data_IF_745262307124
#
_entry.id   IF_745262307124
#
_cell.length_a   1.000
_cell.length_b   1.000
_cell.length_c   1.000
_cell.angle_alpha   90.00
_cell.angle_beta   90.00
_cell.angle_gamma   90.00
#
_symmetry.space_group_name_H-M   'P 1'
#
loop_
_entity.id
_entity.type
_entity.pdbx_description
1 polymer ?
#
# COMPACT_ATOMS: atom_id res chain seq x y z
N UNK A 1 -11.57 -24.41 -9.31
CA UNK A 1 -11.97 -24.35 -8.49
C UNK A 1 -11.39 -24.03 -7.15
N UNK A 2 -12.32 -22.95 -6.45
CA UNK A 2 -11.12 -22.55 -5.41
C UNK A 2 -11.23 -23.66 -4.46
N UNK A 3 -9.79 -24.18 -3.91
CA UNK A 3 -9.87 -25.05 -2.40
C UNK A 3 -10.12 -24.44 -0.92
N UNK A 4 -10.41 -25.29 -0.43
CA UNK A 4 -10.17 -24.44 0.73
C UNK A 4 -9.08 -24.00 1.39
N UNK A 5 -7.77 -24.75 1.55
CA UNK A 5 -6.75 -24.24 1.75
C UNK A 5 -6.20 -23.10 1.26
N UNK A 6 -6.55 -22.96 0.05
CA UNK A 6 -6.47 -21.64 -1.00
C UNK A 6 -7.22 -20.58 -0.40
N UNK A 7 -8.23 -21.14 0.34
CA UNK A 7 -8.87 -20.04 0.76
C UNK A 7 -8.48 -19.71 2.39
N UNK A 8 -7.98 -20.24 2.95
CA UNK A 8 -7.23 -20.29 4.47
C UNK A 8 -6.34 -19.24 4.00
N UNK A 9 -5.63 -19.33 2.71
CA UNK A 9 -4.43 -18.74 2.13
C UNK A 9 -4.62 -17.05 2.08
N UNK A 10 -5.77 -17.20 1.25
CA UNK A 10 -6.23 -15.93 1.10
C UNK A 10 -6.45 -15.09 2.17
N UNK A 11 -7.20 -15.86 3.14
CA UNK A 11 -7.71 -14.93 4.68
C UNK A 11 -6.18 -14.69 5.02
N UNK A 12 -5.55 -15.51 5.44
CA UNK A 12 -4.11 -15.00 6.43
C UNK A 12 -3.38 -14.37 5.79
N UNK A 13 -3.63 -13.73 4.48
CA UNK A 13 -2.92 -12.92 3.72
C UNK A 13 -3.66 -11.53 3.26
N UNK A 14 -5.15 -11.27 4.15
CA UNK A 14 -5.77 -9.99 3.64
C UNK A 14 -6.01 -9.59 4.80
N UNK A 15 -6.28 -7.72 4.53
CA UNK A 15 -5.93 -7.03 5.72
C UNK A 15 -7.79 -7.29 6.14
N UNK A 16 -7.94 -7.54 7.91
CA UNK A 16 -9.62 -7.70 8.04
C UNK A 16 -10.54 -6.69 7.47
N UNK A 17 -10.53 -5.33 7.62
CA UNK A 17 -11.10 -4.25 7.48
C UNK A 17 -10.93 -3.69 5.86
N UNK A 18 -10.02 -4.11 4.68
CA UNK A 18 -10.67 -3.57 3.36
C UNK A 18 -10.23 -4.81 2.50
N UNK A 19 -9.93 -6.03 2.95
CA UNK A 19 -10.55 -7.03 2.20
C UNK A 19 -8.72 -7.07 1.18
N UNK A 20 -7.55 -5.83 1.33
CA UNK A 20 -6.32 -5.80 0.55
C UNK A 20 -5.53 -6.75 1.07
N UNK A 21 -4.23 -6.85 0.83
CA UNK A 21 -3.28 -7.63 1.42
C UNK A 21 -2.65 -7.23 2.70
N UNK A 22 -2.51 -7.89 3.78
CA UNK A 22 -2.15 -7.77 5.29
C UNK A 22 -0.79 -6.96 5.05
N UNK A 23 -0.23 -7.44 4.30
CA UNK A 23 1.55 -7.34 3.80
C UNK A 23 1.63 -7.35 2.50
N UNK A 24 2.60 -6.15 2.05
CA UNK A 24 2.78 -5.74 0.83
C UNK A 24 4.44 -6.64 0.70
N UNK A 25 4.60 -7.13 -0.58
CA UNK A 25 5.92 -7.81 -0.88
C UNK A 25 6.95 -7.06 -0.23
N UNK A 26 7.16 -5.88 -0.40
CA UNK A 26 8.10 -5.13 0.43
C UNK A 26 8.38 -5.20 2.30
N UNK A 27 7.02 -5.29 2.50
CA UNK A 27 6.97 -5.93 3.76
C UNK A 27 7.00 -6.74 4.62
N UNK A 28 6.98 -8.26 3.67
CA UNK A 28 7.83 -9.37 3.44
C UNK A 28 9.08 -9.46 3.34
N UNK A 29 9.69 -8.70 2.49
CA UNK A 29 11.03 -8.58 2.85
C UNK A 29 12.00 -7.67 3.66
N UNK A 30 11.19 -6.98 4.48
CA UNK A 30 11.55 -6.43 5.52
C UNK A 30 11.42 -6.61 6.73
N UNK A 31 10.81 -7.93 6.84
CA UNK A 31 10.29 -8.12 8.11
C UNK A 31 9.66 -7.72 9.00
N UNK A 32 8.68 -6.71 8.81
CA UNK A 32 7.53 -5.99 8.85
C UNK A 32 6.28 -6.90 9.27
N UNK A 33 5.86 -7.20 10.23
CA UNK A 33 4.86 -7.80 11.07
C UNK A 33 3.74 -7.43 10.76
N UNK A 34 2.74 -7.76 9.99
CA UNK A 34 1.31 -6.76 10.63
C UNK A 34 0.75 -6.95 11.78
N UNK A 35 -0.24 -5.99 11.90
CA UNK A 35 -0.84 -6.17 13.22
C UNK A 35 -1.82 -6.99 13.27
N UNK A 36 -1.97 -7.19 14.63
CA UNK A 36 -3.26 -8.75 14.86
C UNK A 36 -4.33 -7.46 15.27
N UNK A 37 -5.36 -8.27 14.19
CA UNK A 37 -6.83 -7.53 14.39
C UNK A 37 -6.92 -7.70 16.29
N UNK A 38 -6.95 -8.69 16.30
CA UNK A 38 -7.85 -9.62 17.87
C UNK A 38 -7.02 -7.93 18.85
N UNK A 39 -5.34 -7.61 18.54
CA UNK A 39 -4.78 -6.73 19.73
C UNK A 39 -5.31 -5.50 19.88
N UNK A 40 -6.21 -5.35 18.59
CA UNK A 40 -6.63 -3.91 18.17
C UNK A 40 -8.49 -4.14 18.00
N UNK A 41 -9.06 -4.83 19.05
CA UNK A 41 -9.85 -4.80 18.61
C UNK A 41 -11.33 -3.87 19.17
N UNK A 42 -10.52 -3.42 20.05
CA UNK A 42 -11.35 -2.32 20.56
C UNK A 42 -11.42 -0.29 20.05
N UNK A 43 -10.34 -0.51 19.56
CA UNK A 43 -9.93 0.45 18.23
C UNK A 43 -11.02 0.17 17.09
N UNK A 44 -10.77 -0.98 16.57
CA UNK A 44 -11.76 -1.43 15.41
C UNK A 44 -13.02 -1.23 15.73
N UNK A 45 -13.73 -1.73 16.71
CA UNK A 45 -15.11 -1.42 16.89
C UNK A 45 -15.39 0.02 17.35
N UNK A 46 -14.40 0.84 18.17
CA UNK A 46 -15.24 2.29 18.05
C UNK A 46 -14.37 2.81 16.65
N UNK A 47 -13.90 2.51 15.58
CA UNK A 47 -13.85 3.51 14.91
C UNK A 47 -14.34 2.75 13.10
N UNK A 48 -14.60 1.29 13.30
CA UNK A 48 -15.12 0.97 12.02
C UNK A 48 -16.24 0.45 12.59
N UNK A 49 -16.90 0.51 13.00
CA UNK A 49 -17.87 -0.50 14.29
C UNK A 49 -18.32 -1.98 13.86
N UNK A 50 -17.05 -2.18 13.94
CA UNK A 50 -16.58 -4.00 13.49
C UNK A 50 -16.59 -4.72 14.62
N UNK A 51 -17.53 -5.35 15.43
CA UNK A 51 -17.23 -6.35 16.35
C UNK A 51 -16.24 -7.44 15.99
N UNK A 52 -15.01 -7.79 16.57
CA UNK A 52 -14.12 -8.98 15.72
C UNK A 52 -14.39 -10.08 16.89
N UNK A 53 -15.06 -9.92 18.08
CA UNK A 53 -14.88 -11.11 19.30
C UNK A 53 -15.29 -12.08 19.03
N UNK A 54 -15.84 -12.67 17.92
CA UNK A 54 -16.59 -13.85 17.67
C UNK A 54 -16.29 -14.45 15.62
N UNK A 55 -15.21 -13.82 15.50
CA UNK A 55 -14.66 -13.55 14.35
C UNK A 55 -13.81 -15.55 14.06
N UNK A 56 -14.88 -16.27 13.14
CA UNK A 56 -14.28 -17.36 13.27
C UNK A 56 -12.58 -17.16 11.82
N UNK A 57 -11.89 -18.21 12.30
CA UNK A 57 -10.90 -18.39 11.35
C UNK A 57 -10.61 -18.58 10.11
N UNK A 58 -11.20 -19.10 9.92
CA UNK A 58 -12.02 -19.70 8.44
C UNK A 58 -13.11 -18.85 7.82
N UNK A 59 -13.69 -17.59 8.41
CA UNK A 59 -14.13 -16.71 8.06
C UNK A 59 -12.88 -15.56 7.73
N UNK A 60 -12.70 -14.91 8.67
CA UNK A 60 -12.42 -13.40 8.66
C UNK A 60 -10.96 -13.72 9.48
N UNK A 61 -10.04 -12.23 8.25
CA UNK A 61 -8.65 -12.59 8.51
C UNK A 61 -8.33 -11.70 10.14
N UNK A 62 -7.30 -12.35 10.12
CA UNK A 62 -6.75 -12.51 11.89
C UNK A 62 -5.62 -10.87 11.32
N UNK A 63 -5.30 -10.44 10.71
CA UNK A 63 -3.98 -9.16 10.39
C UNK A 63 -5.22 -7.84 9.91
N UNK A 64 -4.08 -6.50 10.07
CA UNK A 64 -5.01 -5.50 9.91
C UNK A 64 -3.19 -4.70 8.57
N UNK A 65 -3.81 -4.24 7.26
CA UNK A 65 -2.41 -3.86 6.83
C UNK A 65 -2.28 -2.63 7.48
N UNK A 66 -0.80 -1.81 7.49
CA UNK A 66 -0.31 -1.04 7.71
C UNK A 66 -1.29 0.57 7.26
N UNK A 67 -1.76 0.62 6.82
CA UNK A 67 -2.98 1.96 5.88
C UNK A 67 -4.06 1.67 7.00
N UNK A 68 -4.71 0.40 7.27
CA UNK A 68 -5.98 0.56 8.28
C UNK A 68 -5.65 0.72 9.56
N UNK A 69 -4.38 0.66 10.24
CA UNK A 69 -4.03 0.71 11.00
C UNK A 69 -3.47 2.21 11.20
N UNK A 70 -2.94 2.70 10.81
CA UNK A 70 -2.27 4.47 10.63
C UNK A 70 -3.46 5.02 10.54
N UNK A 71 -4.74 4.65 9.60
CA UNK A 71 -5.50 5.50 9.82
C UNK A 71 -6.61 5.66 11.28
N UNK A 72 -6.90 4.43 11.50
CA UNK A 72 -7.11 3.93 13.20
C UNK A 72 -6.64 4.61 13.92
N UNK A 73 -5.25 4.58 14.37
CA UNK A 73 -4.43 4.94 15.11
C UNK A 73 -4.43 7.13 14.88
N UNK A 74 -4.37 7.53 13.91
CA UNK A 74 -4.49 8.82 13.47
C UNK A 74 -5.57 9.63 14.06
N UNK A 75 -7.09 8.72 13.56
CA UNK A 75 -8.00 9.11 14.28
C UNK A 75 -8.28 9.45 16.13
N UNK A 76 -7.48 8.39 16.38
CA UNK A 76 -7.24 8.02 17.44
C UNK A 76 -6.48 9.14 18.62
N UNK A 77 -5.98 9.46 17.90
CA UNK A 77 -4.77 11.10 18.04
C UNK A 77 -5.51 11.97 17.74
N UNK A 78 -6.28 12.19 16.74
CA UNK A 78 -7.15 13.45 16.58
C UNK A 78 -8.61 13.54 16.17
N UNK A 79 -9.33 13.88 17.41
CA UNK A 79 -10.69 13.43 17.22
C UNK A 79 -11.12 14.52 16.44
N UNK A 80 -10.78 15.12 15.58
CA UNK A 80 -11.23 15.75 14.96
C UNK A 80 -11.43 15.93 13.38
N UNK A 81 -10.85 14.83 12.54
CA UNK A 81 -10.89 14.23 11.49
C UNK A 81 -11.86 13.41 11.07
N UNK A 82 -12.73 14.58 9.99
CA UNK A 82 -13.75 13.64 9.97
C UNK A 82 -13.57 12.44 9.31
N UNK A 83 -14.73 11.48 8.89
CA UNK A 83 -14.96 10.17 8.65
C UNK A 83 -14.31 10.49 6.64
N UNK A 84 -13.58 9.57 6.04
CA UNK A 84 -13.13 9.91 4.96
C UNK A 84 -14.36 8.06 4.95
N UNK A 85 -14.94 8.79 3.93
CA UNK A 85 -15.41 7.58 2.86
C UNK A 85 -14.48 6.51 2.69
N UNK A 86 -14.55 5.15 3.34
CA UNK A 86 -13.78 4.00 3.50
C UNK A 86 -14.77 2.62 3.20
N UNK A 87 -14.17 1.85 2.26
CA UNK A 87 -14.99 0.47 2.31
C UNK A 87 -14.96 -0.38 2.92
N UNK A 88 -15.67 -0.80 3.79
CA UNK A 88 -15.64 -2.34 5.01
C UNK A 88 -15.24 -3.31 3.77
N UNK A 89 -14.80 -4.38 3.44
CA UNK A 89 -14.78 -5.43 3.09
C UNK A 89 -15.92 -6.61 3.42
N UNK A 90 -17.19 -6.72 3.12
CA UNK A 90 -17.43 -7.88 3.58
C UNK A 90 -16.96 -9.11 3.24
N UNK A 91 -16.78 -10.26 4.59
CA UNK A 91 -16.23 -11.49 4.17
C UNK A 91 -17.26 -12.47 4.64
N UNK A 92 -17.29 -13.23 3.69
CA UNK A 92 -18.07 -14.57 3.73
C UNK A 92 -17.64 -15.89 3.70
N UNK A 93 -18.18 -17.12 4.28
CA UNK A 93 -17.90 -18.40 4.12
C UNK A 93 -17.46 -18.90 3.12
N UNK A 94 -16.42 -19.48 3.14
CA UNK A 94 -16.15 -19.92 1.75
C UNK A 94 -17.34 -20.90 1.32
N UNK A 95 -17.58 -20.97 0.23
CA UNK A 95 -18.73 -21.66 -0.75
C UNK A 95 -18.02 -22.57 -1.48
N UNK A 96 -18.53 -23.77 -1.98
CA UNK A 96 -17.65 -24.95 -2.92
C UNK A 96 -17.63 -24.31 -4.07
N UNK A 97 -18.37 -23.15 -4.60
CA UNK A 97 -18.90 -22.34 -5.81
C UNK A 97 -17.38 -21.82 -6.32
N UNK A 98 -17.08 -21.58 -7.59
CA UNK A 98 -15.91 -21.18 -7.97
C UNK A 98 -15.93 -19.69 -8.24
N UNK A 99 -16.70 -19.06 -7.55
CA UNK A 99 -16.88 -17.49 -7.48
C UNK A 99 -16.78 -17.19 -6.06
N UNK A 100 -15.87 -17.85 -4.55
CA UNK A 100 -15.84 -17.35 -3.73
C UNK A 100 -15.19 -15.90 -3.67
N UNK A 101 -15.92 -14.73 -3.18
CA UNK A 101 -15.56 -13.53 -3.51
C UNK A 101 -14.36 -13.00 -2.85
N UNK A 102 -13.90 -13.20 -1.38
CA UNK A 102 -12.95 -13.46 -0.82
C UNK A 102 -11.26 -14.05 -1.44
N UNK A 103 -11.90 -15.20 -2.38
CA UNK A 103 -10.04 -15.47 -3.31
C UNK A 103 -10.21 -14.74 -4.72
N UNK A 104 -11.50 -14.13 -4.85
CA UNK A 104 -11.67 -13.63 -6.23
C UNK A 104 -10.96 -12.34 -6.08
N UNK A 105 -10.94 -11.61 -4.75
CA UNK A 105 -10.64 -10.37 -4.63
C UNK A 105 -9.07 -10.08 -4.16
N UNK A 106 -8.60 -11.67 -3.47
CA UNK A 106 -7.23 -11.78 -3.25
C UNK A 106 -6.58 -12.30 -4.91
N UNK A 107 -7.21 -12.63 -5.65
CA UNK A 107 -6.70 -13.24 -6.89
C UNK A 107 -6.02 -11.81 -7.64
N UNK A 108 -7.07 -11.15 -7.88
CA UNK A 108 -6.73 -9.15 -8.49
C UNK A 108 -6.02 -8.87 -7.80
N UNK A 109 -5.72 -8.60 -6.79
CA UNK A 109 -4.33 -8.29 -6.09
C UNK A 109 -3.24 -8.31 -6.56
N UNK A 110 -3.12 -9.87 -6.40
CA UNK A 110 -1.64 -10.42 -7.28
C UNK A 110 -1.76 -9.95 -8.86
N UNK A 111 -2.44 -9.59 -9.40
CA UNK A 111 -2.17 -9.37 -11.27
C UNK A 111 -2.12 -7.84 -11.51
N UNK A 112 -2.25 -7.34 -10.35
CA UNK A 112 -1.00 -5.59 -10.16
C UNK A 112 0.14 -5.69 -10.23
N UNK A 113 1.06 -6.43 -11.01
CA UNK A 113 1.90 -6.11 -10.94
C UNK A 113 2.27 -5.38 -11.66
N UNK A 114 2.85 -3.89 -10.81
CA UNK A 114 4.01 -2.92 -11.22
C UNK A 114 3.57 -2.53 -12.95
N UNK A 115 2.82 -1.58 -13.40
CA UNK A 115 2.55 -1.16 -14.88
C UNK A 115 3.88 -0.39 -14.99
N UNK A 116 5.21 -0.98 -15.81
CA UNK A 116 6.45 -0.91 -16.40
C UNK A 116 6.18 0.89 -16.62
N UNK A 117 6.62 2.10 -15.90
CA UNK A 117 6.72 3.59 -16.19
C UNK A 117 6.88 3.28 -17.28
N UNK A 118 6.57 3.22 -18.47
CA UNK A 118 7.31 4.06 -19.78
C UNK A 118 8.08 4.87 -19.74
N UNK A 119 9.54 4.92 -19.53
CA UNK A 119 10.32 6.52 -19.25
C UNK A 119 10.21 7.10 -21.29
N UNK A 120 9.00 7.86 -20.96
CA UNK A 120 9.02 8.95 -21.70
C UNK A 120 10.17 9.79 -21.35
N UNK A 121 10.48 10.15 -22.42
CA UNK A 121 11.84 10.87 -22.37
C UNK A 121 12.18 11.88 -21.70
N UNK A 122 13.74 11.89 -21.77
CA UNK A 122 14.28 13.53 -21.75
C UNK A 122 16.02 13.61 -22.56
N UNK A 123 15.76 13.99 -23.38
CA UNK A 123 16.49 13.98 -24.45
C UNK A 123 16.54 15.70 -24.14
N UNK A 124 17.43 16.13 -23.13
CA UNK A 124 18.80 17.59 -23.13
C UNK A 124 19.91 17.23 -23.66
N UNK A 125 19.46 17.89 -25.21
CA UNK A 125 20.90 18.73 -25.45
C UNK A 125 21.66 19.02 -25.11
N UNK A 126 22.62 18.92 -24.87
CA UNK A 126 23.85 19.20 -23.79
C UNK A 126 24.34 20.21 -25.08
N UNK A 127 24.17 21.75 -24.86
CA UNK A 127 24.66 22.75 -25.43
C UNK A 127 25.71 22.95 -25.05
N UNK A 128 26.74 22.64 -25.94
CA UNK A 128 28.35 23.19 -25.35
C UNK A 128 28.86 24.78 -25.22
N UNK A 129 29.18 25.09 -24.59
CA UNK A 129 29.63 26.18 -23.96
C UNK A 129 30.96 26.14 -24.23
N UNK A 130 31.79 26.71 -24.85
CA UNK A 130 32.84 26.70 -25.22
C UNK A 130 33.79 27.48 -24.25
N UNK A 131 34.74 26.73 -23.46
CA UNK A 131 35.34 27.21 -22.25
C UNK A 131 36.57 28.52 -22.95
N UNK A 132 36.24 29.57 -22.52
CA UNK A 132 37.34 30.54 -22.66
C UNK A 132 38.59 30.39 -21.31
N UNK A 133 39.73 29.62 -21.98
CA UNK A 133 41.14 30.04 -21.00
C UNK A 133 42.10 30.57 -22.11
N UNK A 134 42.89 31.62 -21.64
CA UNK A 134 43.84 32.09 -22.53
C UNK A 134 44.29 32.45 -23.01
N UNK A 135 45.01 33.53 -23.94
CA UNK A 135 46.01 34.75 -23.38
C UNK A 135 46.25 35.94 -23.32
N UNK A 136 47.07 36.57 -22.83
CA UNK A 136 47.17 38.16 -23.07
C UNK A 136 48.42 38.24 -24.02
N UNK A 137 49.14 39.43 -24.06
CA UNK A 137 48.80 40.47 -23.49
C UNK A 137 49.42 41.38 -24.86
N UNK A 138 49.40 42.88 -24.92
CA UNK A 138 50.20 43.98 -25.80
C UNK A 138 48.75 44.95 -26.10
N UNK A 139 49.04 46.20 -26.31
CA UNK A 139 50.07 47.17 -25.88
C UNK A 139 49.59 48.56 -26.02
N UNK A 140 50.27 49.81 -25.25
CA UNK A 140 50.81 50.91 -25.28
C UNK A 140 49.43 51.84 -26.53
N UNK A 141 49.07 52.91 -26.14
CA UNK A 141 50.04 53.96 -25.58
C UNK A 141 48.89 55.25 -25.55
N UNK A 142 49.09 56.21 -24.47
CA UNK A 142 49.43 57.81 -24.48
C UNK A 142 47.40 58.58 -24.74
N UNK A 143 47.54 59.53 -23.74
CA UNK A 143 47.15 60.84 -23.65
C UNK A 143 46.03 61.43 -24.83
N UNK A 144 45.29 62.15 -23.68
CA UNK A 144 45.20 63.32 -23.85
C UNK A 144 44.35 63.94 -22.50
#
# INVERSE_FOLDING_TARGET
MADLDFHRKCISNMCRICGSRAQTFYQVKTKVTPYLAQNNKDMILKFYGIDISNDSKDIYPVKICQVCYSRMWNFYRDSQKSFSDFEIFHYVKHTSDPLCKTCAKYSEGSKTGRKKKNKRGKIMDRVSQPALSEEAPCDLVLSE
#
